data_IF_942921008864
#
_entry.id   IF_942921008864
#
_cell.length_a   1.000
_cell.length_b   1.000
_cell.length_c   1.000
_cell.angle_alpha   90.00
_cell.angle_beta   90.00
_cell.angle_gamma   90.00
#
_symmetry.space_group_name_H-M   'P 1'
#
loop_
_entity.id
_entity.type
_entity.pdbx_description
1 polymer ?
#
# COMPACT_ATOMS: atom_id res chain seq x y z
N UNK A 1 21.81 63.50 -17.30
CA UNK A 1 21.60 62.87 -16.02
C UNK A 1 20.36 62.68 -16.42
N UNK A 2 20.06 61.23 -16.60
CA UNK A 2 18.86 60.13 -17.08
C UNK A 2 19.13 59.10 -18.22
N UNK A 3 20.58 57.85 -17.63
CA UNK A 3 20.77 56.71 -18.22
C UNK A 3 20.88 55.74 -17.48
N UNK A 4 21.59 55.99 -16.10
CA UNK A 4 22.13 54.88 -15.24
C UNK A 4 20.98 54.30 -13.93
N UNK A 5 19.81 54.82 -14.67
CA UNK A 5 18.92 54.01 -13.92
C UNK A 5 17.76 53.05 -14.43
N UNK A 6 17.77 52.44 -15.41
CA UNK A 6 16.91 51.75 -16.28
C UNK A 6 17.95 50.49 -16.48
N UNK A 7 18.64 49.79 -16.21
CA UNK A 7 19.16 48.55 -16.14
C UNK A 7 19.61 48.03 -14.78
N UNK A 8 19.32 48.34 -13.71
CA UNK A 8 19.34 48.24 -12.39
C UNK A 8 17.72 48.03 -12.21
N UNK A 9 16.83 48.20 -12.83
CA UNK A 9 15.40 47.84 -12.68
C UNK A 9 15.26 46.61 -13.15
N UNK A 10 15.42 46.41 -14.59
CA UNK A 10 15.36 45.16 -15.40
C UNK A 10 16.06 43.89 -14.65
N UNK A 11 17.00 43.94 -14.22
CA UNK A 11 18.19 42.59 -13.52
C UNK A 11 17.42 42.45 -12.16
N UNK A 12 16.54 43.32 -11.34
CA UNK A 12 16.03 42.99 -10.02
C UNK A 12 14.42 42.17 -9.99
N UNK A 13 14.09 43.01 -11.33
CA UNK A 13 12.76 42.09 -11.67
C UNK A 13 13.05 41.01 -12.61
N UNK A 14 13.78 40.55 -13.56
CA UNK A 14 14.35 39.28 -14.20
C UNK A 14 14.92 38.50 -12.94
N UNK A 15 15.12 38.97 -11.92
CA UNK A 15 15.99 38.08 -10.88
C UNK A 15 15.52 37.70 -9.84
N UNK A 16 14.39 38.52 -9.16
CA UNK A 16 12.98 37.98 -8.69
C UNK A 16 11.99 37.25 -9.44
N UNK A 17 11.69 37.79 -10.64
CA UNK A 17 10.65 36.57 -11.74
C UNK A 17 11.39 35.24 -11.52
N UNK A 18 12.63 34.84 -11.82
CA UNK A 18 13.28 33.58 -11.64
C UNK A 18 13.47 32.87 -10.26
N UNK A 19 12.82 33.67 -9.16
CA UNK A 19 12.84 32.86 -7.54
C UNK A 19 11.32 32.97 -7.12
N UNK A 20 10.68 33.74 -7.85
CA UNK A 20 9.21 33.16 -7.51
C UNK A 20 8.13 32.81 -8.53
N UNK A 21 8.79 31.57 -9.44
CA UNK A 21 8.05 30.47 -10.04
C UNK A 21 8.76 28.67 -9.27
N UNK A 22 9.41 29.15 -8.72
CA UNK A 22 8.83 27.73 -7.75
C UNK A 22 7.65 27.50 -7.14
N UNK A 23 6.65 27.78 -8.01
CA UNK A 23 5.83 26.95 -7.89
C UNK A 23 6.04 25.27 -7.47
N UNK A 24 5.79 24.79 -6.19
CA UNK A 24 5.81 23.61 -5.64
C UNK A 24 5.08 22.90 -6.81
N UNK A 25 5.89 22.19 -7.90
CA UNK A 25 5.27 21.08 -8.46
C UNK A 25 4.75 20.01 -7.76
N UNK A 26 3.81 20.08 -7.71
CA UNK A 26 2.72 18.87 -7.12
C UNK A 26 4.00 17.65 -7.40
N UNK A 27 5.16 17.23 -6.37
CA UNK A 27 5.99 16.41 -6.29
C UNK A 27 5.39 15.12 -6.78
N UNK A 28 5.33 14.69 -8.01
CA UNK A 28 5.34 13.22 -8.47
C UNK A 28 5.52 12.17 -7.36
N UNK A 29 5.09 12.44 -6.05
CA UNK A 29 5.13 11.85 -5.18
C UNK A 29 5.38 10.35 -5.25
N UNK A 30 5.73 9.25 -5.48
CA UNK A 30 5.89 8.02 -5.82
C UNK A 30 4.45 7.26 -5.25
N UNK A 31 3.84 6.99 -5.84
CA UNK A 31 2.50 6.25 -4.92
C UNK A 31 2.48 4.75 -5.31
N UNK A 32 2.24 3.90 -4.27
CA UNK A 32 3.00 2.88 -4.26
C UNK A 32 1.16 2.18 -3.30
N UNK A 33 1.26 0.62 -3.32
CA UNK A 33 0.27 -0.01 -3.03
C UNK A 33 0.35 -1.16 -2.90
N UNK A 34 0.50 -1.59 -1.79
CA UNK A 34 1.14 -2.68 -0.67
C UNK A 34 -0.07 -3.91 0.19
N UNK A 35 0.61 -5.14 -0.27
CA UNK A 35 -0.05 -6.13 1.15
C UNK A 35 0.60 -5.69 1.94
N UNK A 36 -0.38 -6.00 3.28
CA UNK A 36 0.52 -6.31 4.72
C UNK A 36 -0.56 -7.53 5.16
N UNK A 37 0.79 -8.11 5.71
CA UNK A 37 0.13 -9.60 6.46
C UNK A 37 -0.40 -9.35 7.97
N UNK A 38 -0.56 -10.17 8.60
CA UNK A 38 -1.51 -10.09 10.31
C UNK A 38 -0.94 -9.39 11.21
N UNK A 39 0.35 -8.74 10.86
CA UNK A 39 0.81 -7.88 11.91
C UNK A 39 0.88 -6.82 11.43
N UNK A 40 0.14 -6.35 10.20
CA UNK A 40 0.49 -5.28 9.45
C UNK A 40 2.29 -4.73 9.01
N UNK A 41 2.19 -6.17 8.65
CA UNK A 41 3.75 -5.54 7.79
C UNK A 41 3.28 -5.30 6.14
N UNK A 42 4.61 -5.04 5.31
CA UNK A 42 4.38 -5.29 3.98
C UNK A 42 4.82 -6.73 3.85
N UNK A 43 3.78 -7.68 2.55
CA UNK A 43 3.90 -8.78 2.57
C UNK A 43 4.02 -9.13 0.89
N UNK A 44 5.00 -9.99 0.87
CA UNK A 44 4.75 -10.87 -0.60
C UNK A 44 3.88 -12.22 -0.50
N UNK A 45 3.71 -12.86 0.61
CA UNK A 45 2.92 -13.60 1.02
C UNK A 45 1.85 -13.66 2.04
N UNK A 46 0.69 -14.18 1.69
CA UNK A 46 -0.03 -14.32 2.84
C UNK A 46 -0.49 -15.63 3.34
N UNK A 47 -0.97 -15.19 4.63
CA UNK A 47 -1.87 -16.73 5.03
C UNK A 47 -3.19 -16.77 4.34
N UNK A 48 -3.74 -18.16 3.86
CA UNK A 48 -4.77 -18.66 3.07
C UNK A 48 -5.92 -18.08 4.40
N UNK A 49 -7.02 -18.21 3.94
CA UNK A 49 -8.43 -17.80 4.87
C UNK A 49 -8.04 -16.97 5.91
N UNK A 50 -7.61 -15.90 6.09
CA UNK A 50 -6.93 -14.96 7.29
C UNK A 50 -7.44 -13.46 6.01
N UNK A 51 -7.79 -12.67 7.65
CA UNK A 51 -7.49 -10.83 6.87
C UNK A 51 -6.43 -10.36 6.04
N UNK A 52 -6.51 -10.01 5.41
CA UNK A 52 -5.43 -9.18 4.82
C UNK A 52 -5.56 -7.81 4.93
N UNK A 53 -4.55 -7.31 4.99
CA UNK A 53 -4.34 -5.59 5.25
C UNK A 53 -4.08 -5.02 3.53
N UNK A 54 -4.41 -3.88 3.40
CA UNK A 54 -3.49 -2.86 2.40
C UNK A 54 -3.19 -1.44 2.66
N UNK A 55 -1.75 -1.37 2.41
CA UNK A 55 -1.76 -0.13 2.49
C UNK A 55 -1.68 0.67 0.67
N UNK A 56 -1.86 1.87 0.66
CA UNK A 56 -1.22 2.38 -0.20
C UNK A 56 -1.15 3.86 0.27
N UNK A 57 0.34 4.10 -0.20
CA UNK A 57 0.54 5.87 -0.24
C UNK A 57 0.29 6.48 -1.27
N UNK A 58 -0.48 7.40 -1.23
CA UNK A 58 -0.35 8.02 -2.35
C UNK A 58 -0.65 9.64 -2.05
N UNK A 59 -0.27 10.57 -2.14
CA UNK A 59 -0.13 11.56 -1.62
C UNK A 59 -0.93 12.99 -2.21
N UNK A 60 -1.20 12.59 -3.63
CA UNK A 60 -1.85 12.81 -4.70
C UNK A 60 -3.43 12.67 -4.01
N UNK A 61 -3.70 12.13 -3.56
CA UNK A 61 -5.23 11.71 -3.21
C UNK A 61 -5.48 12.12 -1.72
N UNK A 62 -4.68 13.26 -1.11
CA UNK A 62 -4.71 14.04 0.11
C UNK A 62 -5.23 15.30 -0.75
N UNK A 63 -6.71 15.82 -0.34
CA UNK A 63 -7.57 16.12 -1.31
C UNK A 63 -7.79 17.11 -0.54
N UNK A 64 -8.22 16.41 1.08
CA UNK A 64 -9.14 17.22 1.88
C UNK A 64 -8.22 17.47 3.46
N UNK A 65 -8.60 18.12 3.94
CA UNK A 65 -8.36 18.42 5.61
C UNK A 65 -8.53 17.51 6.28
N UNK A 66 -9.41 16.45 5.85
CA UNK A 66 -10.49 15.78 6.65
C UNK A 66 -9.26 14.54 6.23
N UNK A 67 -9.63 13.20 6.69
CA UNK A 67 -9.99 11.71 6.59
C UNK A 67 -10.34 11.67 4.57
N UNK A 68 -9.28 11.12 3.85
CA UNK A 68 -9.93 11.10 2.31
C UNK A 68 -10.27 9.45 2.35
N UNK A 69 -10.79 9.01 1.72
CA UNK A 69 -11.27 7.59 1.32
C UNK A 69 -10.98 7.45 0.07
N UNK A 70 -10.64 6.25 -0.71
CA UNK A 70 -10.60 5.53 -1.86
C UNK A 70 -10.72 4.28 -1.89
N UNK A 71 -10.28 3.47 -3.06
CA UNK A 71 -10.86 1.94 -3.43
C UNK A 71 -9.51 1.11 -3.92
N UNK A 72 -9.66 -0.26 -3.92
CA UNK A 72 -8.15 -0.67 -4.39
C UNK A 72 -9.63 -2.07 -4.42
N UNK A 73 -9.36 -2.88 -6.15
CA UNK A 73 -9.82 -4.52 -6.13
C UNK A 73 -8.58 -5.17 -5.96
N UNK A 74 -9.25 -5.83 -5.25
CA UNK A 74 -9.04 -7.09 -4.97
C UNK A 74 -9.41 -8.64 -5.95
N UNK A 75 -8.24 -9.22 -6.57
CA UNK A 75 -8.68 -10.47 -7.16
C UNK A 75 -7.86 -11.68 -6.97
N UNK A 76 -8.53 -12.89 -7.09
CA UNK A 76 -8.25 -14.23 -6.94
C UNK A 76 -7.90 -14.45 -8.17
N UNK A 77 -6.39 -15.31 -8.60
CA UNK A 77 -6.15 -15.75 -10.14
C UNK A 77 -7.10 -16.95 -9.96
N UNK A 78 -6.89 -17.63 -8.98
CA UNK A 78 -7.28 -19.23 -8.91
C UNK A 78 -9.15 -19.29 -8.49
N UNK A 79 -9.02 -18.39 -7.86
CA UNK A 79 -11.02 -18.33 -6.90
C UNK A 79 -11.41 -17.78 -7.67
N UNK A 80 -10.93 -17.14 -9.08
CA UNK A 80 -11.99 -16.26 -10.04
C UNK A 80 -12.55 -15.20 -9.61
N UNK A 81 -12.50 -14.72 -8.26
CA UNK A 81 -13.30 -13.54 -7.47
C UNK A 81 -12.44 -12.20 -7.69
N UNK A 82 -13.50 -11.02 -7.79
CA UNK A 82 -12.61 -9.84 -6.66
C UNK A 82 -14.09 -9.42 -6.51
N UNK A 83 -13.13 -8.39 -5.49
CA UNK A 83 -13.64 -7.81 -4.74
C UNK A 83 -13.38 -6.07 -4.33
N UNK A 84 -14.19 -5.39 -4.15
CA UNK A 84 -13.44 -3.41 -3.93
C UNK A 84 -13.57 -3.37 -2.64
N UNK A 85 -12.17 -2.79 -2.35
CA UNK A 85 -11.95 -2.78 -0.94
C UNK A 85 -11.50 -1.38 -0.38
N UNK A 86 -12.66 -0.88 0.80
CA UNK A 86 -12.69 0.39 0.72
C UNK A 86 -11.19 0.80 1.64
N UNK A 87 -10.49 1.58 1.41
CA UNK A 87 -9.46 2.62 1.78
C UNK A 87 -9.77 3.34 2.40
N UNK A 88 -9.01 3.94 3.44
CA UNK A 88 -9.04 5.45 4.37
C UNK A 88 -7.81 5.91 5.13
N UNK A 89 -7.77 7.19 4.50
CA UNK A 89 -6.34 7.78 5.89
C UNK A 89 -6.45 7.30 6.18
N UNK A 90 -4.85 7.16 7.18
CA UNK A 90 -4.35 6.75 8.50
C UNK A 90 -4.70 7.79 9.59
N UNK A 91 -4.61 9.13 9.04
CA UNK A 91 -5.03 10.71 9.76
C UNK A 91 -5.14 11.70 8.98
N UNK A 92 -5.72 12.75 9.32
CA UNK A 92 -6.03 13.86 8.68
C UNK A 92 -4.71 14.16 7.59
N UNK A 93 -5.01 14.49 6.49
CA UNK A 93 -3.44 15.49 5.52
C UNK A 93 -2.51 14.01 6.15
N UNK A 94 -2.71 12.74 5.81
CA UNK A 94 -1.59 11.48 5.35
C UNK A 94 -0.88 11.71 4.45
N UNK A 95 -1.70 11.49 3.34
CA UNK A 95 -1.65 10.77 2.05
C UNK A 95 -1.42 8.97 2.15
N UNK A 96 -1.54 8.25 3.46
CA UNK A 96 -1.33 7.27 3.75
C UNK A 96 -2.45 6.53 4.03
N UNK A 97 -3.10 5.70 3.08
CA UNK A 97 -4.38 4.75 3.22
C UNK A 97 -4.32 3.61 3.96
N UNK A 98 -5.32 2.97 4.58
CA UNK A 98 -5.34 1.25 4.77
C UNK A 98 -6.76 0.75 4.54
N UNK A 99 -7.17 -0.26 4.53
CA UNK A 99 -8.00 -1.22 4.46
C UNK A 99 -8.03 -2.51 4.84
N UNK A 100 -9.05 -3.22 5.02
CA UNK A 100 -8.79 -5.02 5.11
C UNK A 100 -9.78 -5.66 4.27
N UNK A 101 -9.56 -6.87 3.92
CA UNK A 101 -10.38 -7.76 3.35
C UNK A 101 -10.28 -9.27 3.85
N UNK A 102 -11.13 -10.08 3.86
CA UNK A 102 -11.17 -11.41 4.50
C UNK A 102 -10.63 -12.09 3.22
N UNK A 103 -10.22 -13.31 3.34
CA UNK A 103 -10.00 -14.50 2.14
C UNK A 103 -10.77 -15.60 2.92
N UNK A 104 -11.35 -15.94 1.58
CA UNK A 104 -12.30 -17.07 2.09
C UNK A 104 -11.69 -18.48 1.08
N UNK A 105 -11.83 -19.37 2.53
CA UNK A 105 -11.17 -20.39 1.63
C UNK A 105 -12.61 -21.52 1.10
N UNK A 106 -12.15 -22.54 -0.08
CA UNK A 106 -13.16 -22.85 -0.87
C UNK A 106 -14.49 -23.59 0.31
N UNK A 107 -15.80 -23.28 -0.44
CA UNK A 107 -16.54 -23.50 0.39
C UNK A 107 -17.29 -22.84 1.48
N UNK A 108 -16.31 -21.42 1.45
CA UNK A 108 -17.25 -20.81 2.92
C UNK A 108 -17.33 -19.47 2.60
N UNK A 109 -19.05 -19.01 2.70
CA UNK A 109 -19.70 -18.08 2.77
C UNK A 109 -19.74 -16.56 3.32
N UNK A 110 -19.77 -15.58 2.76
CA UNK A 110 -19.04 -14.49 3.56
C UNK A 110 -18.76 -13.66 2.40
N UNK A 111 -18.84 -12.46 2.93
CA UNK A 111 -18.09 -10.95 2.05
C UNK A 111 -16.69 -10.90 2.38
N UNK A 112 -16.00 -11.55 1.27
CA UNK A 112 -14.88 -11.83 1.39
C UNK A 112 -14.22 -12.03 -0.07
N UNK A 113 -13.09 -12.24 -0.61
CA UNK A 113 -12.42 -12.81 -1.45
C UNK A 113 -12.54 -14.44 -1.43
N UNK A 114 -13.00 -15.07 -2.52
CA UNK A 114 -12.49 -16.69 -2.20
C UNK A 114 -11.44 -16.86 -3.44
N UNK A 115 -10.84 -17.68 -2.64
CA UNK A 115 -9.75 -18.02 -2.98
C UNK A 115 -10.01 -19.79 -3.61
N UNK A 116 -8.56 -19.98 -4.31
CA UNK A 116 -8.24 -21.37 -4.62
C UNK A 116 -7.20 -22.07 -4.65
N UNK A 117 -7.09 -23.22 -4.46
CA UNK A 117 -5.72 -24.03 -4.67
C UNK A 117 -5.95 -25.32 -5.75
N UNK A 118 -5.24 -25.51 -6.67
CA UNK A 118 -4.82 -26.82 -7.21
C UNK A 118 -4.32 -27.78 -6.49
N UNK A 119 -4.95 -29.05 -6.62
CA UNK A 119 -4.09 -29.96 -5.55
C UNK A 119 -2.93 -31.00 -6.34
N UNK A 120 -2.35 -30.71 -7.83
CA UNK A 120 -1.27 -31.57 -8.34
C UNK A 120 -0.63 -30.18 -9.35
N UNK A 121 0.24 -29.93 -9.38
CA UNK A 121 0.87 -29.94 -8.35
C UNK A 121 0.20 -28.79 -7.01
N UNK A 122 0.24 -29.08 -5.81
CA UNK A 122 -0.10 -28.10 -5.07
C UNK A 122 0.42 -26.27 -4.94
N UNK A 123 -0.72 -26.05 -5.72
CA UNK A 123 -0.44 -24.87 -6.26
C UNK A 123 -1.55 -23.87 -5.11
N UNK A 124 -1.44 -22.68 -4.34
CA UNK A 124 -2.26 -22.01 -3.85
C UNK A 124 -2.16 -20.98 -4.52
N UNK A 125 -3.17 -20.01 -4.12
CA UNK A 125 -3.90 -18.99 -5.16
C UNK A 125 -2.51 -17.60 -4.96
N UNK A 126 -3.01 -17.21 -6.09
CA UNK A 126 -2.39 -15.54 -5.80
C UNK A 126 -3.31 -14.56 -5.93
N UNK A 127 -3.37 -13.54 -4.95
CA UNK A 127 -3.86 -11.87 -4.84
C UNK A 127 -3.28 -11.00 -5.88
N UNK A 128 -4.22 -10.36 -6.32
CA UNK A 128 -3.57 -9.23 -7.06
C UNK A 128 -3.84 -7.83 -6.15
N UNK A 129 -3.66 -7.05 -6.19
CA UNK A 129 -4.28 -5.72 -6.04
C UNK A 129 -3.91 -4.65 -7.20
N UNK A 130 -5.38 -3.78 -7.32
CA UNK A 130 -5.28 -2.84 -8.37
C UNK A 130 -5.61 -1.58 -8.00
N UNK A 131 -5.22 -0.62 -8.25
CA UNK A 131 -5.38 0.98 -7.47
C UNK A 131 -5.41 1.56 -8.98
N UNK A 132 -6.80 2.59 -9.03
CA UNK A 132 -6.85 3.33 -10.11
C UNK A 132 -6.77 4.81 -9.68
N UNK A 133 -5.55 5.35 -9.18
CA UNK A 133 -5.56 6.37 -8.55
C UNK A 133 -5.35 7.65 -10.03
N UNK A 134 -5.07 8.68 -9.30
CA UNK A 134 -4.35 9.96 -10.28
C UNK A 134 -3.46 9.46 -10.91
N UNK A 135 -2.81 9.57 -12.35
CA UNK A 135 -1.83 9.03 -12.81
C UNK A 135 -1.55 7.55 -13.53
N UNK A 136 -0.93 6.53 -13.08
CA UNK A 136 -0.87 5.36 -13.33
C UNK A 136 -1.69 4.20 -12.26
N UNK A 137 -2.01 3.17 -13.04
CA UNK A 137 -2.74 2.56 -12.23
C UNK A 137 -1.25 1.54 -11.56
N UNK A 138 -1.75 1.29 -10.38
CA UNK A 138 -0.50 0.49 -9.39
C UNK A 138 -1.09 -0.44 -8.99
N UNK A 139 0.09 -1.51 -8.98
CA UNK A 139 -0.83 -2.85 -9.12
C UNK A 139 0.35 -3.58 -7.74
N UNK A 140 -0.22 -4.95 -7.05
CA UNK A 140 0.64 -5.80 -6.28
C UNK A 140 0.08 -7.10 -6.39
N UNK A 141 1.20 -7.98 -6.00
CA UNK A 141 1.07 -9.78 -5.81
C UNK A 141 1.69 -10.25 -4.83
N UNK A 142 0.42 -11.06 -4.03
CA UNK A 142 0.99 -11.73 -3.46
C UNK A 142 0.40 -12.90 -3.34
N UNK A 143 1.14 -14.18 -2.99
CA UNK A 143 1.21 -15.63 -3.07
C UNK A 143 0.18 -15.92 -1.76
N UNK A 144 0.03 -17.27 -1.96
CA UNK A 144 -1.09 -17.63 -0.66
C UNK A 144 0.05 -18.72 -0.22
N UNK A 145 0.04 -18.76 1.13
CA UNK A 145 0.42 -19.67 2.10
C UNK A 145 -0.51 -20.77 2.57
N UNK A 146 -0.19 -22.01 3.06
CA UNK A 146 -1.67 -22.78 3.68
C UNK A 146 -1.17 -22.46 5.21
N UNK A 147 0.24 -22.82 5.95
CA UNK A 147 0.92 -22.41 7.15
C UNK A 147 1.67 -21.84 7.61
N UNK A 148 2.07 -20.58 8.15
CA UNK A 148 3.59 -20.55 8.41
C UNK A 148 3.77 -20.50 10.13
N UNK A 149 4.82 -21.43 9.94
CA UNK A 149 5.61 -21.53 11.79
C UNK A 149 6.39 -20.32 12.15
N UNK A 150 6.27 -20.19 12.90
CA UNK A 150 6.88 -19.43 13.66
C UNK A 150 7.95 -19.95 15.21
N UNK A 151 8.66 -19.72 15.20
CA UNK A 151 9.76 -19.68 16.13
C UNK A 151 9.68 -18.37 17.04
N UNK A 152 9.09 -18.35 18.85
CA UNK A 152 9.33 -17.24 19.42
C UNK A 152 9.80 -17.81 20.43
N UNK A 153 10.39 -16.90 21.04
CA UNK A 153 11.04 -16.60 22.43
C UNK A 153 10.15 -16.03 23.46
N UNK A 154 10.64 -16.55 24.86
CA UNK A 154 9.68 -16.61 25.85
C UNK A 154 9.06 -15.25 26.17
N UNK A 155 9.34 -14.22 25.35
CA UNK A 155 8.53 -13.00 24.92
C UNK A 155 7.64 -12.95 23.99
N UNK A 156 7.51 -13.68 23.23
CA UNK A 156 6.94 -13.69 22.45
C UNK A 156 7.33 -13.20 21.08
N UNK A 157 8.52 -12.74 20.97
CA UNK A 157 9.35 -12.41 19.72
C UNK A 157 9.48 -13.41 18.83
N UNK A 158 10.27 -13.21 17.31
CA UNK A 158 10.41 -14.22 16.71
C UNK A 158 11.76 -14.47 17.20
N UNK A 159 12.15 -15.73 17.23
CA UNK A 159 13.64 -15.95 16.76
C UNK A 159 13.94 -17.20 16.04
N UNK A 160 15.14 -16.75 15.42
CA UNK A 160 15.77 -17.75 14.53
C UNK A 160 16.99 -18.88 15.08
N UNK A 161 16.94 -18.83 16.55
CA UNK A 161 17.79 -19.86 17.31
C UNK A 161 17.29 -20.03 18.61
N UNK A 162 17.76 -21.48 19.20
CA UNK A 162 17.49 -21.54 20.52
C UNK A 162 18.63 -21.87 21.24
N UNK A 163 19.07 -21.57 22.17
CA UNK A 163 20.50 -21.56 23.15
C UNK A 163 19.68 -23.35 23.68
N UNK A 164 20.79 -24.39 23.68
CA UNK A 164 20.09 -26.17 24.38
C UNK A 164 20.01 -25.66 25.63
N UNK A 165 18.73 -26.35 26.34
CA UNK A 165 18.05 -26.02 27.69
C UNK A 165 17.68 -24.86 28.02
N UNK A 166 17.09 -23.81 26.65
CA UNK A 166 16.58 -22.80 27.27
C UNK A 166 15.25 -23.29 26.82
N UNK A 167 14.11 -21.75 28.13
CA UNK A 167 13.21 -22.95 27.95
C UNK A 167 12.03 -21.85 26.54
N UNK A 168 11.20 -22.72 25.90
CA UNK A 168 10.57 -22.37 24.69
C UNK A 168 8.91 -22.07 25.17
#
# INVERSE_FOLDING_TARGET
MAVLEDEMIYRLVVGAALCLLALCSPALQAQTITFLDENGAPATELLDGGPVGIRLTAPSLDTTPGRDGTYALASSVLGGGSIAVTLRETGPATGVFEGFFDLLTGGSWGSGLTTGTVYQPATRDTVNLEHNGTGSQLTASATLVGNRIRFVDAWGRDSTSFAAGQQV
#
